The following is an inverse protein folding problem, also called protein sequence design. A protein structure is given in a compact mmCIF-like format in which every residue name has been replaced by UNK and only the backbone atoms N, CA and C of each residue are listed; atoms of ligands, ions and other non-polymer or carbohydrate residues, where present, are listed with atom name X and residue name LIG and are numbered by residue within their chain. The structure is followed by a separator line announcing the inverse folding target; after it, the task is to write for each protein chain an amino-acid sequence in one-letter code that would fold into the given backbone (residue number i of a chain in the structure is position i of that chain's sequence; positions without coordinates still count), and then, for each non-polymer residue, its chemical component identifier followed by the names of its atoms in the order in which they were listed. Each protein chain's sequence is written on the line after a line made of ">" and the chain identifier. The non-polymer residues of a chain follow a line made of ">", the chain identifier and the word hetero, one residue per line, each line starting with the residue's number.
data_IF_192415900758
#
_entry.id   IF_192415900758
#
_cell.length_a   1.000
_cell.length_b   1.000
_cell.length_c   1.000
_cell.angle_alpha   90.00
_cell.angle_beta   90.00
_cell.angle_gamma   90.00
#
_symmetry.space_group_name_H-M   'P 1'
#
loop_
_entity.id
_entity.type
_entity.pdbx_description
1 polymer ?
#
# COMPACT_ATOMS: atom_id res chain seq x y z
N UNK A 1 -12.41 -9.48 14.07
CA UNK A 1 -11.13 -10.06 14.47
C UNK A 1 -10.26 -8.82 13.54
N UNK A 2 -9.60 -8.37 14.52
CA UNK A 2 -8.27 -7.41 14.23
C UNK A 2 -7.42 -8.29 13.38
N UNK A 3 -6.71 -8.21 12.25
CA UNK A 3 -5.70 -9.17 11.35
C UNK A 3 -4.93 -8.77 12.20
N UNK A 4 -4.36 -8.02 12.92
CA UNK A 4 -2.95 -8.02 13.65
C UNK A 4 -2.47 -9.02 14.77
N UNK A 5 -4.04 -9.58 15.46
CA UNK A 5 -3.93 -10.50 16.35
C UNK A 5 -3.64 -11.54 15.74
N UNK A 6 -4.01 -11.96 14.33
CA UNK A 6 -3.42 -13.20 13.87
C UNK A 6 -2.55 -13.57 13.44
N UNK A 7 -1.48 -12.70 13.49
CA UNK A 7 -0.12 -12.34 12.97
C UNK A 7 0.87 -12.04 14.05
N UNK A 8 0.41 -12.02 15.09
CA UNK A 8 1.39 -11.82 16.59
C UNK A 8 0.32 -12.44 17.70
N UNK A 9 0.76 -13.50 17.83
CA UNK A 9 -0.29 -14.18 18.62
C UNK A 9 0.15 -13.73 20.76
N UNK A 10 1.33 -13.33 20.47
CA UNK A 10 1.74 -12.84 22.08
C UNK A 10 2.46 -11.43 21.61
N UNK A 11 1.86 -10.33 22.09
CA UNK A 11 2.52 -9.06 22.29
C UNK A 11 3.38 -8.50 20.94
N UNK A 12 4.07 -7.36 21.23
CA UNK A 12 4.70 -6.67 20.26
C UNK A 12 6.09 -7.66 19.56
N UNK A 13 6.20 -7.60 18.30
CA UNK A 13 7.26 -8.48 17.82
C UNK A 13 8.11 -7.81 16.44
N UNK A 14 9.05 -7.60 16.33
CA UNK A 14 10.15 -6.86 15.15
C UNK A 14 10.05 -7.49 14.14
N UNK A 15 9.33 -7.59 12.91
CA UNK A 15 9.16 -7.95 11.56
C UNK A 15 9.92 -7.65 10.83
N UNK A 16 10.67 -8.72 10.33
CA UNK A 16 11.83 -7.85 9.21
C UNK A 16 11.57 -7.26 8.09
N UNK A 17 12.39 -6.10 7.58
CA UNK A 17 11.68 -5.94 6.48
C UNK A 17 10.54 -4.55 6.10
N UNK A 18 9.51 -4.68 7.77
CA UNK A 18 8.17 -4.25 7.64
C UNK A 18 8.51 -2.90 7.15
N UNK A 19 9.46 -1.90 7.21
CA UNK A 19 9.94 -0.68 6.50
C UNK A 19 9.16 -0.76 4.98
N UNK A 20 9.62 -2.20 4.40
CA UNK A 20 9.18 -1.78 2.92
C UNK A 20 7.87 -1.41 2.06
N UNK A 21 6.76 -2.14 3.48
CA UNK A 21 5.35 -2.58 3.11
C UNK A 21 5.20 -1.03 3.53
N UNK A 22 5.46 -0.48 4.48
CA UNK A 22 5.07 0.82 5.26
C UNK A 22 5.28 1.88 4.16
N UNK A 23 6.51 1.49 3.47
CA UNK A 23 7.12 2.68 2.30
C UNK A 23 6.31 2.55 1.28
N UNK A 24 5.93 1.79 0.54
CA UNK A 24 4.92 1.24 -0.51
C UNK A 24 3.42 2.33 0.25
N UNK A 25 3.34 1.36 0.97
CA UNK A 25 1.50 2.91 1.60
C UNK A 25 2.10 4.25 1.46
N UNK A 26 3.18 4.65 1.80
CA UNK A 26 3.57 5.98 1.91
C UNK A 26 3.82 6.79 0.16
N UNK A 27 4.47 6.03 0.07
CA UNK A 27 4.27 6.33 -1.66
C UNK A 27 3.12 6.54 -2.42
N UNK A 28 2.27 5.35 -1.76
CA UNK A 28 0.42 5.30 -2.43
C UNK A 28 0.01 7.07 -1.80
N UNK A 29 0.03 7.14 -0.69
CA UNK A 29 -0.46 8.73 -0.03
C UNK A 29 -0.15 9.68 -1.07
N UNK A 30 1.05 9.65 -2.01
CA UNK A 30 1.08 10.92 -2.64
C UNK A 30 0.23 10.77 -4.29
N UNK A 31 -0.99 9.42 -4.21
CA UNK A 31 -1.64 9.52 -5.75
C UNK A 31 -2.78 10.26 -5.36
N UNK A 32 -2.90 11.06 -5.38
CA UNK A 32 -4.31 11.91 -5.49
C UNK A 32 -5.65 11.30 -5.68
N UNK A 33 -5.18 10.90 -6.90
CA UNK A 33 -6.87 10.04 -7.15
C UNK A 33 -7.33 8.72 -6.04
N UNK A 34 -5.95 8.17 -5.45
CA UNK A 34 -6.29 7.18 -4.14
C UNK A 34 -6.66 8.19 -2.64
N UNK A 35 -6.93 9.39 -2.53
CA UNK A 35 -6.81 10.19 -1.00
C UNK A 35 -8.18 9.86 -1.11
N UNK A 36 -9.38 9.94 -1.72
CA UNK A 36 -11.08 9.54 -1.57
C UNK A 36 -11.26 8.17 -2.21
N UNK A 37 -12.00 7.10 -1.62
CA UNK A 37 -12.65 6.09 -2.00
C UNK A 37 -13.83 7.17 -3.15
N UNK A 38 -13.83 7.02 -4.57
CA UNK A 38 -14.82 7.56 -5.22
C UNK A 38 -15.60 6.72 -6.30
N UNK A 39 -15.11 4.92 -6.00
CA UNK A 39 -15.31 4.04 -7.13
C UNK A 39 -16.68 3.87 -6.36
N UNK A 40 -17.85 3.10 -6.81
CA UNK A 40 -18.73 2.42 -6.22
C UNK A 40 -17.89 0.53 -6.13
N UNK A 41 -17.37 0.52 -7.55
CA UNK A 41 -17.12 -0.87 -7.49
C UNK A 41 -15.65 -1.18 -7.16
N UNK A 42 -15.47 -2.07 -6.01
CA UNK A 42 -13.97 -3.13 -5.91
C UNK A 42 -13.03 -2.37 -6.95
N UNK A 43 -13.70 -3.59 -7.86
CA UNK A 43 -12.83 -3.78 -8.84
C UNK A 43 -11.78 -2.20 -9.54
N UNK A 44 -13.26 -1.36 -9.77
CA UNK A 44 -12.37 -0.34 -10.16
C UNK A 44 -11.24 0.54 -9.00
N UNK A 45 -11.57 0.34 -7.60
CA UNK A 45 -11.16 0.88 -6.91
C UNK A 45 -9.67 0.08 -7.02
N UNK A 46 -9.69 -1.26 -6.55
CA UNK A 46 -8.42 -2.19 -7.07
C UNK A 46 -7.12 -1.32 -7.99
N UNK A 47 -8.26 -1.50 -9.49
CA UNK A 47 -7.12 -1.18 -10.85
C UNK A 47 -6.51 0.08 -10.64
N UNK A 48 -7.19 1.21 -9.82
CA UNK A 48 -6.21 2.60 -9.25
C UNK A 48 -4.94 2.52 -8.57
N UNK A 49 -5.58 0.92 -7.69
CA UNK A 49 -4.22 1.34 -6.31
C UNK A 49 -3.15 0.73 -7.21
N UNK A 50 -3.45 -0.24 -8.15
CA UNK A 50 -2.23 -0.88 -9.21
C UNK A 50 -1.58 0.20 -10.18
N UNK A 51 -2.52 0.93 -10.62
CA UNK A 51 -1.89 1.72 -11.69
C UNK A 51 -0.91 2.57 -11.04
N UNK A 52 -1.40 3.60 -9.89
CA UNK A 52 -0.55 3.93 -8.95
C UNK A 52 0.79 3.53 -8.56
N UNK A 53 0.00 2.54 -7.84
CA UNK A 53 1.43 1.71 -7.55
C UNK A 53 2.69 1.03 -8.84
N UNK A 54 2.56 0.60 -9.95
CA UNK A 54 3.04 1.07 -11.64
C UNK A 54 3.69 2.18 -11.81
N UNK A 55 2.85 3.35 -11.53
CA UNK A 55 3.46 4.32 -11.66
C UNK A 55 4.39 4.68 -10.86
N UNK A 56 4.72 4.72 -9.39
CA UNK A 56 5.56 5.16 -8.46
C UNK A 56 6.44 3.90 -8.61
N UNK A 57 6.68 2.73 -9.22
CA UNK A 57 7.53 1.68 -9.86
C UNK A 57 8.64 2.18 -10.84
N UNK A 58 7.78 2.95 -11.93
CA UNK A 58 8.45 3.51 -13.29
C UNK A 58 8.87 4.73 -13.12
N UNK A 59 8.59 4.90 -12.13
CA UNK A 59 9.38 6.65 -11.50
C UNK A 59 10.28 6.78 -11.00
N UNK A 60 10.85 5.56 -10.19
CA UNK A 60 11.82 5.00 -9.40
C UNK A 60 12.99 4.65 -10.28
N UNK A 61 12.42 3.83 -11.20
CA UNK A 61 13.25 3.14 -12.00
C UNK A 61 13.86 3.67 -12.80
N UNK A 62 13.51 4.85 -13.64
CA UNK A 62 13.99 5.74 -14.98
C UNK A 62 14.63 6.53 -13.59
N UNK A 63 15.00 6.77 -12.54
CA UNK A 63 16.06 7.21 -11.58
C UNK A 63 17.41 6.66 -11.37
N UNK A 64 17.35 5.22 -11.32
CA UNK A 64 18.88 4.80 -11.42
C UNK A 64 19.86 4.69 -12.17
#
# INVERSE_FOLDING_TARGET
>A
MDISQKIVPEGWKVIPKRWAVERAFAWLNNSRRLSKDYETDPFSSENFVMISHSMTILARFKSS
#
